data_IF_298343282012
#
_entry.id   IF_298343282012
#
_cell.length_a   1.000
_cell.length_b   1.000
_cell.length_c   1.000
_cell.angle_alpha   90.00
_cell.angle_beta   90.00
_cell.angle_gamma   90.00
#
_symmetry.space_group_name_H-M   'P 1'
#
loop_
_entity.id
_entity.type
_entity.pdbx_description
1 polymer ?
#
# COMPACT_ATOMS: atom_id res chain seq x y z
N UNK A 1 5.06 -4.73 -25.25
CA UNK A 1 5.10 -3.90 -23.48
C UNK A 1 3.76 -4.71 -23.05
N UNK A 2 3.18 -4.57 -21.35
CA UNK A 2 1.95 -4.85 -21.04
C UNK A 2 1.54 -3.78 -21.31
N UNK A 3 0.06 -2.97 -22.39
CA UNK A 3 -0.08 -1.72 -22.75
C UNK A 3 -1.23 -1.80 -21.10
N UNK A 4 -1.26 -0.67 -20.67
CA UNK A 4 -1.91 0.06 -19.70
C UNK A 4 -1.72 -0.14 -18.41
N UNK A 5 -0.58 -0.54 -18.17
CA UNK A 5 0.21 -0.81 -16.62
C UNK A 5 1.05 0.43 -16.66
N UNK A 6 0.06 1.52 -16.24
CA UNK A 6 0.64 2.68 -15.27
C UNK A 6 1.28 2.55 -13.90
N UNK A 7 2.68 2.19 -13.84
CA UNK A 7 3.21 1.53 -12.83
C UNK A 7 4.03 2.77 -12.66
N UNK A 8 4.28 4.09 -11.20
CA UNK A 8 5.45 4.65 -11.01
C UNK A 8 6.54 3.75 -10.64
N UNK A 9 7.80 3.85 -11.82
CA UNK A 9 8.55 2.80 -11.97
C UNK A 9 10.20 4.37 -10.86
N UNK A 10 10.71 3.34 -10.26
CA UNK A 10 11.38 3.16 -9.20
C UNK A 10 13.08 3.22 -9.25
N UNK A 11 13.23 3.01 -10.14
CA UNK A 11 14.57 2.37 -10.49
C UNK A 11 15.19 1.28 -9.97
N UNK A 12 14.25 0.55 -9.51
CA UNK A 12 14.09 -0.60 -8.62
C UNK A 12 14.25 -1.97 -8.92
N UNK A 13 15.09 -3.27 -8.70
CA UNK A 13 14.35 -4.63 -8.64
C UNK A 13 12.69 -4.61 -8.06
N UNK A 14 12.60 -5.74 -8.17
CA UNK A 14 11.13 -6.02 -7.65
C UNK A 14 10.85 -6.05 -5.73
N UNK A 15 12.34 -6.70 -5.41
CA UNK A 15 12.09 -7.12 -4.06
C UNK A 15 12.23 -6.14 -3.30
N UNK A 16 13.52 -4.84 -3.56
CA UNK A 16 14.00 -4.22 -3.04
C UNK A 16 12.69 -3.26 -3.30
N UNK A 17 11.71 -2.74 -4.30
CA UNK A 17 11.03 -2.05 -4.60
C UNK A 17 9.69 -1.92 -3.63
N UNK A 18 9.25 -4.09 -3.19
CA UNK A 18 8.21 -4.07 -2.42
C UNK A 18 8.82 -4.22 -0.88
N UNK A 19 9.98 -4.23 -0.41
CA UNK A 19 10.68 -3.80 0.77
C UNK A 19 10.42 -2.29 0.97
N UNK A 20 10.69 -1.42 -0.01
CA UNK A 20 10.85 0.14 0.05
C UNK A 20 9.10 0.41 0.54
N UNK A 21 8.20 0.35 -0.20
CA UNK A 21 7.04 0.49 -0.02
C UNK A 21 6.42 -0.13 1.24
N UNK A 22 6.80 -1.31 1.72
CA UNK A 22 5.96 -1.27 2.41
C UNK A 22 6.75 -0.59 4.20
N UNK A 23 7.66 -0.83 4.14
CA UNK A 23 8.79 0.41 5.24
C UNK A 23 8.02 1.78 4.96
N UNK A 24 7.80 2.69 3.76
CA UNK A 24 7.28 3.18 4.12
C UNK A 24 6.14 3.82 4.05
N UNK A 25 5.35 2.51 4.24
CA UNK A 25 3.99 2.47 4.57
C UNK A 25 3.74 2.45 5.93
N UNK A 26 3.97 1.51 6.47
CA UNK A 26 4.33 1.63 8.02
C UNK A 26 5.40 2.87 8.36
N UNK A 27 5.90 3.73 7.99
CA UNK A 27 6.76 4.83 8.81
C UNK A 27 4.99 5.92 8.60
N UNK A 28 4.74 6.22 7.57
CA UNK A 28 3.22 6.86 7.81
C UNK A 28 2.12 6.55 8.63
N UNK A 29 2.05 5.34 9.01
CA UNK A 29 0.54 4.65 10.24
C UNK A 29 2.03 5.21 10.99
N UNK A 30 3.03 4.91 11.42
CA UNK A 30 3.51 5.17 12.90
C UNK A 30 3.80 6.36 13.30
N UNK A 31 4.07 7.41 12.22
CA UNK A 31 4.50 8.74 12.29
C UNK A 31 3.03 10.05 12.03
N UNK A 32 2.25 9.58 11.49
CA UNK A 32 1.38 10.11 10.86
C UNK A 32 1.60 10.67 9.26
N UNK A 33 3.37 11.12 9.41
CA UNK A 33 3.73 12.23 8.27
C UNK A 33 4.77 12.14 8.14
N UNK A 34 5.23 11.49 6.94
CA UNK A 34 6.62 11.57 6.25
C UNK A 34 7.21 12.74 5.58
N UNK A 35 8.25 13.09 5.29
CA UNK A 35 9.03 13.89 4.00
C UNK A 35 9.81 12.49 3.01
N UNK A 36 9.35 12.52 2.23
CA UNK A 36 10.11 11.55 0.77
C UNK A 36 10.28 12.31 -0.40
N UNK A 37 10.42 11.45 -1.60
CA UNK A 37 10.85 11.71 -3.03
C UNK A 37 9.15 11.87 -3.63
N UNK A 38 8.52 12.61 -4.19
CA UNK A 38 7.54 12.87 -4.95
C UNK A 38 6.63 11.09 -5.87
N UNK A 39 8.11 11.03 -6.59
CA UNK A 39 8.30 9.75 -7.05
C UNK A 39 7.22 8.59 -5.84
N UNK A 40 8.09 8.40 -4.74
CA UNK A 40 8.00 7.65 -3.68
C UNK A 40 7.08 7.69 -2.85
N UNK A 41 6.35 9.31 -2.76
CA UNK A 41 4.89 9.51 -2.44
C UNK A 41 3.84 8.62 -3.19
N UNK A 42 3.84 9.30 -4.68
CA UNK A 42 2.98 8.98 -5.54
C UNK A 42 3.11 7.02 -5.67
N UNK A 43 3.86 6.46 -5.13
CA UNK A 43 4.18 4.66 -5.23
C UNK A 43 3.51 4.17 -4.19
N UNK A 44 3.27 5.10 -2.91
CA UNK A 44 3.05 4.33 -1.55
C UNK A 44 1.22 4.75 -1.07
N UNK A 45 1.00 5.59 -1.97
CA UNK A 45 -0.31 5.70 -2.03
C UNK A 45 -1.31 4.72 -1.94
N UNK A 46 -1.55 4.09 -3.33
CA UNK A 46 -2.59 3.03 -2.89
C UNK A 46 -2.00 1.83 -2.38
N UNK A 47 -0.94 1.59 -1.49
CA UNK A 47 -0.92 0.43 -0.57
C UNK A 47 -1.22 0.92 0.70
N UNK A 48 -0.98 1.94 1.29
CA UNK A 48 -1.60 2.51 2.49
C UNK A 48 -3.45 2.62 2.15
N UNK A 49 -3.84 3.60 0.59
CA UNK A 49 -5.13 3.34 0.89
C UNK A 49 -6.36 2.33 1.15
N UNK A 50 -5.21 1.01 0.50
CA UNK A 50 -5.61 -0.24 0.71
C UNK A 50 -5.84 -0.82 2.15
N UNK A 51 -4.78 -0.71 2.94
CA UNK A 51 -4.70 -0.85 4.14
C UNK A 51 -5.46 -0.29 4.91
N UNK A 52 -6.12 1.06 4.95
CA UNK A 52 -7.19 1.75 5.66
C UNK A 52 -8.68 1.08 5.25
N UNK A 53 -8.98 0.87 4.02
CA UNK A 53 -9.96 0.04 3.57
C UNK A 53 -10.12 -1.04 4.02
N UNK A 54 -8.94 -2.21 4.41
CA UNK A 54 -9.45 -3.17 5.25
C UNK A 54 -9.31 -3.03 5.97
N UNK A 55 -8.73 -1.97 7.40
CA UNK A 55 -9.02 -2.00 7.96
C UNK A 55 -10.88 -1.49 8.74
N UNK A 56 -11.13 -0.89 8.13
CA UNK A 56 -12.53 -0.03 8.18
C UNK A 56 -13.10 -1.38 7.88
N UNK A 57 -13.19 -2.02 6.95
CA UNK A 57 -14.11 -3.52 6.71
C UNK A 57 -14.23 -4.38 8.06
N UNK A 58 -13.15 -4.46 7.93
CA UNK A 58 -12.59 -5.10 9.39
C UNK A 58 -13.94 -5.31 10.77
N UNK A 59 -13.71 -3.32 10.77
CA UNK A 59 -14.92 -2.94 12.10
C UNK A 59 -16.37 -2.93 11.27
N UNK A 60 -16.24 -2.77 10.22
CA UNK A 60 -17.87 -2.78 9.52
C UNK A 60 -18.56 -3.91 9.34
N UNK A 61 -17.87 -5.13 9.49
CA UNK A 61 -18.00 -6.53 9.21
C UNK A 61 -18.69 -6.65 7.86
N UNK A 62 -17.98 -5.51 6.77
CA UNK A 62 -18.02 -5.76 5.39
C UNK A 62 -16.96 -6.27 4.25
N UNK A 63 -17.76 -7.75 3.95
CA UNK A 63 -17.42 -8.53 3.10
C UNK A 63 -16.72 -7.76 1.85
N UNK A 64 -15.53 -7.48 1.72
CA UNK A 64 -14.61 -7.30 0.80
C UNK A 64 -13.83 -8.38 0.32
N UNK A 65 -14.72 -9.08 -0.92
CA UNK A 65 -14.36 -10.24 -2.01
C UNK A 65 -14.05 -11.38 -1.10
N UNK A 66 -12.89 -12.33 -1.92
CA UNK A 66 -12.63 -13.42 -1.30
C UNK A 66 -11.61 -13.43 -0.20
N UNK A 67 -11.20 -12.50 0.89
CA UNK A 67 -10.27 -12.54 1.60
C UNK A 67 -11.33 -12.78 3.11
N UNK A 68 -11.63 -13.99 3.08
CA UNK A 68 -12.33 -14.55 4.37
C UNK A 68 -10.93 -14.23 5.83
N UNK A 69 -11.41 -13.19 6.51
CA UNK A 69 -10.92 -12.73 7.47
C UNK A 69 -11.71 -13.95 8.44
N UNK A 70 -10.63 -14.49 8.64
CA UNK A 70 -11.24 -16.07 9.62
C UNK A 70 -10.61 -15.12 11.11
N UNK A 71 -11.93 -14.29 11.59
CA UNK A 71 -11.36 -13.87 13.42
C UNK A 71 -11.84 -15.24 13.98
N UNK A 72 -10.92 -15.55 15.02
CA UNK A 72 -11.10 -16.07 16.18
C UNK A 72 -12.41 -15.55 16.64
#
# INVERSE_FOLDING_TARGET
MRHRVKKVKLGREADHRNALLKNLATSIILHEKIKTTKAKAKAVVPKVEKMITLARAVETGKKIGNVVIRMP
#
